data_IF_357399530603
#
_entry.id   IF_357399530603
#
_cell.length_a   1.000
_cell.length_b   1.000
_cell.length_c   1.000
_cell.angle_alpha   90.00
_cell.angle_beta   90.00
_cell.angle_gamma   90.00
#
_symmetry.space_group_name_H-M   'P 1'
#
loop_
_entity.id
_entity.type
_entity.pdbx_description
1 polymer ?
2 non-polymer ?
3 non-polymer ?
4 non-polymer ?
5 water ?
#
# COMPACT_ATOMS: atom_id res chain seq x y z
N UNK A 29 -10.38 -19.50 12.58
CA UNK A 29 -11.43 -19.63 11.53
C UNK A 29 -11.52 -18.36 10.68
N UNK A 30 -11.60 -17.18 11.32
CA UNK A 30 -11.69 -15.94 10.55
C UNK A 30 -10.43 -15.75 9.71
N UNK A 31 -10.60 -15.41 8.44
CA UNK A 31 -9.46 -15.21 7.55
C UNK A 31 -9.62 -14.01 6.63
N UNK A 32 -8.54 -13.25 6.50
CA UNK A 32 -8.53 -12.07 5.64
C UNK A 32 -7.08 -11.78 5.25
N UNK A 33 -6.80 -11.80 3.95
CA UNK A 33 -5.45 -11.54 3.46
C UNK A 33 -5.46 -11.06 2.02
N UNK A 34 -4.41 -10.35 1.62
CA UNK A 34 -4.31 -9.85 0.26
C UNK A 34 -2.91 -9.39 -0.09
N UNK A 35 -2.58 -9.50 -1.37
CA UNK A 35 -1.30 -9.03 -1.90
C UNK A 35 -1.63 -8.53 -3.29
N UNK A 36 -1.42 -7.24 -3.50
CA UNK A 36 -1.69 -6.63 -4.79
C UNK A 36 -0.46 -5.91 -5.33
N UNK A 37 -0.37 -5.86 -6.66
CA UNK A 37 0.76 -5.25 -7.35
C UNK A 37 0.31 -4.13 -8.29
N UNK A 38 1.16 -3.11 -8.43
CA UNK A 38 0.84 -1.99 -9.31
C UNK A 38 1.45 -2.28 -10.68
N UNK A 39 0.62 -2.31 -11.72
CA UNK A 39 1.13 -2.62 -13.05
C UNK A 39 1.77 -1.44 -13.77
N UNK A 40 1.40 -0.22 -13.38
CA UNK A 40 1.93 0.98 -14.01
C UNK A 40 2.65 1.88 -13.01
N UNK A 41 3.61 2.66 -13.50
CA UNK A 41 4.37 3.56 -12.64
C UNK A 41 3.73 4.93 -12.45
N UNK A 42 4.20 5.64 -11.43
CA UNK A 42 3.78 7.00 -11.10
C UNK A 42 2.28 7.25 -10.92
N UNK A 43 1.69 6.68 -9.86
CA UNK A 43 0.26 6.85 -9.57
C UNK A 43 -0.01 8.31 -9.21
N UNK A 44 -1.27 8.72 -9.26
CA UNK A 44 -1.64 10.09 -8.92
C UNK A 44 -1.40 10.31 -7.43
N UNK A 45 -1.02 11.53 -7.05
CA UNK A 45 -0.77 11.82 -5.65
C UNK A 45 -2.02 12.30 -4.91
N UNK A 46 -1.94 12.31 -3.59
CA UNK A 46 -3.05 12.77 -2.77
C UNK A 46 -4.29 11.90 -2.79
N UNK A 47 -4.18 10.70 -3.33
CA UNK A 47 -5.32 9.79 -3.40
C UNK A 47 -4.84 8.34 -3.25
N UNK A 48 -5.73 7.42 -2.83
CA UNK A 48 -5.32 6.03 -2.68
C UNK A 48 -4.66 5.46 -3.94
N UNK A 49 -3.54 4.77 -3.76
CA UNK A 49 -2.85 4.17 -4.89
C UNK A 49 -3.63 2.92 -5.27
N UNK A 50 -4.16 2.88 -6.50
CA UNK A 50 -4.94 1.73 -6.96
C UNK A 50 -4.16 0.53 -7.48
N UNK A 51 -3.60 -0.28 -6.58
CA UNK A 51 -2.87 -1.47 -7.00
C UNK A 51 -3.89 -2.33 -7.75
N UNK A 52 -3.62 -2.60 -9.02
CA UNK A 52 -4.54 -3.35 -9.88
C UNK A 52 -4.26 -4.83 -10.14
N UNK A 53 -3.02 -5.27 -9.96
CA UNK A 53 -2.70 -6.67 -10.21
C UNK A 53 -2.88 -7.52 -8.95
N UNK A 54 -3.85 -8.44 -9.00
CA UNK A 54 -4.16 -9.29 -7.86
C UNK A 54 -3.32 -10.56 -7.77
N UNK A 55 -2.65 -10.76 -6.64
CA UNK A 55 -1.85 -11.96 -6.44
C UNK A 55 -2.69 -12.86 -5.55
N UNK A 56 -3.36 -12.25 -4.58
CA UNK A 56 -4.26 -12.95 -3.66
C UNK A 56 -5.24 -11.93 -3.09
N UNK A 57 -6.52 -12.25 -3.14
CA UNK A 57 -7.57 -11.36 -2.63
C UNK A 57 -8.88 -12.14 -2.60
N UNK A 58 -8.79 -13.38 -2.14
CA UNK A 58 -9.94 -14.28 -2.08
C UNK A 58 -11.14 -13.74 -1.31
N UNK A 59 -10.91 -13.14 -0.15
CA UNK A 59 -12.01 -12.60 0.65
C UNK A 59 -12.55 -11.29 0.07
N UNK A 60 -11.84 -10.75 -0.92
CA UNK A 60 -12.24 -9.50 -1.57
C UNK A 60 -12.38 -8.31 -0.62
N UNK A 61 -11.57 -8.29 0.43
CA UNK A 61 -11.62 -7.19 1.38
C UNK A 61 -10.88 -5.96 0.85
N UNK A 62 -10.05 -6.17 -0.17
CA UNK A 62 -9.32 -5.08 -0.80
C UNK A 62 -10.04 -4.78 -2.11
N UNK A 63 -10.19 -3.50 -2.43
CA UNK A 63 -10.88 -3.09 -3.65
C UNK A 63 -9.92 -2.50 -4.68
N UNK A 64 -9.65 -3.24 -5.77
CA UNK A 64 -8.75 -2.81 -6.84
C UNK A 64 -9.11 -1.47 -7.49
N UNK A 65 -10.41 -1.19 -7.62
CA UNK A 65 -10.84 0.05 -8.25
C UNK A 65 -10.69 1.29 -7.37
N UNK A 66 -10.57 1.08 -6.06
CA UNK A 66 -10.42 2.21 -5.15
C UNK A 66 -9.04 2.21 -4.50
N UNK A 67 -8.43 1.03 -4.43
CA UNK A 67 -7.12 0.91 -3.82
C UNK A 67 -7.25 0.96 -2.32
N UNK A 68 -8.47 0.74 -1.84
CA UNK A 68 -8.75 0.78 -0.41
C UNK A 68 -9.10 -0.59 0.15
N UNK A 69 -8.59 -0.86 1.35
CA UNK A 69 -8.87 -2.11 2.04
C UNK A 69 -9.91 -1.76 3.10
N UNK A 70 -11.02 -2.50 3.12
CA UNK A 70 -12.06 -2.24 4.10
C UNK A 70 -12.19 -3.43 5.04
N UNK A 71 -12.07 -3.17 6.33
CA UNK A 71 -12.15 -4.21 7.34
C UNK A 71 -13.58 -4.74 7.51
N UNK A 72 -13.71 -6.06 7.50
CA UNK A 72 -15.00 -6.71 7.68
C UNK A 72 -14.95 -7.53 8.96
N UNK A 73 -13.73 -7.91 9.35
CA UNK A 73 -13.50 -8.70 10.55
C UNK A 73 -12.60 -7.94 11.52
N UNK A 74 -13.16 -7.48 12.65
CA UNK A 74 -12.40 -6.73 13.65
C UNK A 74 -11.19 -7.51 14.17
N UNK A 75 -10.11 -6.79 14.47
CA UNK A 75 -8.92 -7.43 14.98
C UNK A 75 -7.66 -6.70 14.57
N UNK A 76 -6.50 -7.24 14.92
CA UNK A 76 -5.25 -6.60 14.55
C UNK A 76 -4.75 -7.19 13.25
N UNK A 77 -4.36 -6.30 12.34
CA UNK A 77 -3.86 -6.70 11.04
C UNK A 77 -2.42 -6.25 10.87
N UNK A 78 -1.70 -6.94 9.99
CA UNK A 78 -0.32 -6.60 9.68
C UNK A 78 -0.31 -6.17 8.22
N UNK A 79 0.21 -4.98 7.96
CA UNK A 79 0.30 -4.49 6.59
C UNK A 79 1.76 -4.33 6.20
N UNK A 80 2.05 -4.57 4.93
CA UNK A 80 3.41 -4.47 4.42
C UNK A 80 3.37 -3.88 3.02
N UNK A 81 4.31 -2.99 2.71
CA UNK A 81 4.35 -2.40 1.38
C UNK A 81 5.79 -2.27 0.91
N UNK A 82 5.96 -2.37 -0.40
CA UNK A 82 7.28 -2.31 -1.01
C UNK A 82 7.18 -1.45 -2.26
N UNK A 83 7.98 -0.38 -2.32
CA UNK A 83 7.95 0.48 -3.50
C UNK A 83 9.32 0.62 -4.12
N UNK A 84 9.35 0.87 -5.42
CA UNK A 84 10.60 1.06 -6.14
C UNK A 84 10.66 2.56 -6.44
N UNK A 85 11.87 3.10 -6.44
CA UNK A 85 12.08 4.53 -6.62
C UNK A 85 12.83 4.85 -7.91
N UNK A 86 12.27 5.76 -8.71
CA UNK A 86 12.90 6.14 -9.97
C UNK A 86 12.39 7.48 -10.50
N UNK A 87 13.31 8.31 -10.99
CA UNK A 87 12.93 9.61 -11.54
C UNK A 87 13.06 10.71 -10.52
N UNK A 88 12.51 10.48 -9.34
CA UNK A 88 12.61 11.45 -8.27
C UNK A 88 12.38 10.72 -6.95
N UNK A 89 12.47 11.44 -5.84
CA UNK A 89 12.29 10.85 -4.53
C UNK A 89 10.88 10.32 -4.30
N UNK A 90 10.74 9.46 -3.30
CA UNK A 90 9.45 8.89 -2.97
C UNK A 90 9.14 9.03 -1.50
N UNK A 91 7.97 9.60 -1.21
CA UNK A 91 7.49 9.75 0.16
C UNK A 91 6.11 9.13 0.13
N UNK A 92 5.94 8.03 0.85
CA UNK A 92 4.66 7.35 0.85
C UNK A 92 4.15 7.13 2.26
N UNK A 93 2.83 7.17 2.43
CA UNK A 93 2.26 6.97 3.74
C UNK A 93 1.19 5.90 3.77
N UNK A 94 1.10 5.19 4.90
CA UNK A 94 0.08 4.17 5.09
C UNK A 94 -1.01 4.93 5.85
N UNK A 95 -2.20 5.01 5.26
CA UNK A 95 -3.31 5.75 5.86
C UNK A 95 -4.39 4.88 6.49
N UNK A 96 -4.99 5.39 7.57
CA UNK A 96 -6.08 4.70 8.24
C UNK A 96 -7.20 5.72 8.41
N UNK A 97 -8.31 5.50 7.72
CA UNK A 97 -9.45 6.40 7.77
C UNK A 97 -9.10 7.85 7.47
N UNK A 98 -8.24 8.06 6.47
CA UNK A 98 -7.88 9.41 6.09
C UNK A 98 -6.70 10.03 6.81
N UNK A 99 -6.15 9.32 7.79
CA UNK A 99 -5.01 9.84 8.54
C UNK A 99 -3.78 8.96 8.36
N UNK A 100 -2.62 9.57 8.08
CA UNK A 100 -1.37 8.83 7.88
C UNK A 100 -0.90 8.25 9.22
N UNK A 101 -0.58 6.96 9.26
CA UNK A 101 -0.10 6.36 10.50
C UNK A 101 1.38 6.00 10.39
N UNK A 102 1.89 5.94 9.17
CA UNK A 102 3.30 5.61 8.95
C UNK A 102 3.81 6.19 7.63
N UNK A 103 5.03 6.72 7.67
CA UNK A 103 5.66 7.30 6.50
C UNK A 103 6.96 6.58 6.17
N UNK A 104 7.20 6.38 4.88
CA UNK A 104 8.43 5.76 4.41
C UNK A 104 8.99 6.73 3.37
N UNK A 105 10.30 6.95 3.41
CA UNK A 105 10.94 7.89 2.49
C UNK A 105 12.21 7.30 1.88
N UNK A 106 12.51 7.67 0.64
CA UNK A 106 13.71 7.18 -0.03
C UNK A 106 14.05 8.17 -1.13
N UNK A 107 15.33 8.49 -1.26
CA UNK A 107 15.77 9.43 -2.28
C UNK A 107 16.44 8.77 -3.48
N UNK A 108 16.16 9.36 -4.63
CA UNK A 108 16.66 8.88 -5.91
C UNK A 108 18.01 9.46 -6.31
N UNK A 109 19.01 8.60 -6.40
CA UNK A 109 20.34 9.02 -6.85
C UNK A 109 20.23 8.92 -8.38
N UNK A 110 20.43 10.05 -9.06
CA UNK A 110 20.33 10.11 -10.51
C UNK A 110 20.89 8.89 -11.24
N UNK A 111 20.03 8.25 -12.03
CA UNK A 111 20.43 7.08 -12.80
C UNK A 111 20.38 5.74 -12.09
N UNK A 112 19.92 5.71 -10.84
CA UNK A 112 19.87 4.44 -10.11
C UNK A 112 18.59 4.22 -9.34
N UNK A 113 17.92 3.11 -9.64
CA UNK A 113 16.68 2.77 -8.96
C UNK A 113 16.99 2.32 -7.54
N UNK A 114 16.03 2.53 -6.64
CA UNK A 114 16.14 2.12 -5.25
C UNK A 114 14.84 1.44 -4.85
N UNK A 115 14.86 0.76 -3.71
CA UNK A 115 13.69 0.04 -3.22
C UNK A 115 13.51 0.36 -1.74
N UNK A 116 12.28 0.65 -1.34
CA UNK A 116 11.97 1.00 0.05
C UNK A 116 10.74 0.24 0.54
N UNK A 117 10.76 -0.18 1.80
CA UNK A 117 9.65 -0.94 2.39
C UNK A 117 9.24 -0.42 3.76
N UNK A 118 8.05 -0.83 4.19
CA UNK A 118 7.54 -0.44 5.49
C UNK A 118 6.49 -1.45 5.89
N UNK A 119 6.17 -1.52 7.18
CA UNK A 119 5.14 -2.44 7.64
C UNK A 119 4.66 -2.00 9.01
N UNK A 120 3.47 -2.44 9.39
CA UNK A 120 2.93 -2.05 10.68
C UNK A 120 1.75 -2.90 11.12
N UNK A 121 1.60 -3.00 12.44
CA UNK A 121 0.49 -3.71 13.05
C UNK A 121 -0.55 -2.63 13.28
N UNK A 122 -1.77 -2.86 12.81
CA UNK A 122 -2.84 -1.89 12.98
C UNK A 122 -4.10 -2.56 13.52
N UNK A 123 -4.69 -1.93 14.53
CA UNK A 123 -5.92 -2.43 15.14
C UNK A 123 -7.07 -1.90 14.29
N UNK A 124 -7.92 -2.79 13.81
CA UNK A 124 -9.04 -2.37 12.96
C UNK A 124 -10.41 -2.86 13.41
N UNK A 125 -11.43 -2.05 13.15
CA UNK A 125 -12.80 -2.39 13.48
C UNK A 125 -13.56 -2.40 12.17
N UNK A 126 -14.76 -2.97 12.17
CA UNK A 126 -15.56 -3.04 10.96
C UNK A 126 -15.71 -1.69 10.28
N UNK A 127 -15.57 -1.69 8.96
CA UNK A 127 -15.69 -0.49 8.14
C UNK A 127 -14.47 0.42 8.16
N UNK A 128 -13.45 0.08 8.94
CA UNK A 128 -12.24 0.90 8.95
C UNK A 128 -11.57 0.72 7.59
N UNK A 129 -10.93 1.77 7.08
CA UNK A 129 -10.28 1.69 5.79
C UNK A 129 -8.78 1.97 5.86
N UNK A 130 -8.00 1.20 5.11
CA UNK A 130 -6.55 1.35 5.07
C UNK A 130 -6.08 1.41 3.62
N UNK A 131 -5.12 2.28 3.34
CA UNK A 131 -4.59 2.40 1.98
C UNK A 131 -3.23 3.10 1.97
N UNK A 132 -2.60 3.11 0.80
CA UNK A 132 -1.31 3.77 0.62
C UNK A 132 -1.53 5.00 -0.24
N UNK A 133 -0.76 6.05 0.01
CA UNK A 133 -0.91 7.28 -0.75
C UNK A 133 0.34 8.15 -0.72
N UNK A 134 0.58 8.84 -1.83
CA UNK A 134 1.71 9.76 -1.95
C UNK A 134 1.14 11.13 -1.56
N UNK A 135 1.56 11.67 -0.41
CA UNK A 135 1.06 12.98 0.04
C UNK A 135 1.52 14.19 -0.77
N UNK A 136 2.79 14.17 -1.18
CA UNK A 136 3.40 15.28 -1.89
C UNK A 136 3.69 15.03 -3.37
N UNK A 137 3.38 16.02 -4.20
CA UNK A 137 3.60 15.92 -5.64
C UNK A 137 5.08 15.97 -6.01
N UNK A 138 5.90 16.49 -5.10
CA UNK A 138 7.34 16.61 -5.33
C UNK A 138 8.12 15.30 -5.12
N UNK A 139 7.60 14.43 -4.27
CA UNK A 139 8.25 13.15 -4.00
C UNK A 139 7.32 12.05 -4.47
N UNK A 140 7.11 11.98 -5.79
CA UNK A 140 6.19 11.01 -6.36
C UNK A 140 6.82 9.98 -7.30
N UNK A 141 8.12 9.73 -7.16
CA UNK A 141 8.79 8.78 -8.03
C UNK A 141 8.51 7.30 -7.78
N UNK A 142 7.24 6.96 -7.52
CA UNK A 142 6.89 5.57 -7.26
C UNK A 142 6.86 4.79 -8.58
N UNK A 143 7.84 3.92 -8.75
CA UNK A 143 7.96 3.14 -9.98
C UNK A 143 7.43 1.72 -9.85
N UNK A 144 6.88 1.21 -10.94
CA UNK A 144 6.38 -0.15 -10.96
C UNK A 144 6.16 -0.55 -12.41
N UNK A 145 6.23 -1.85 -12.68
CA UNK A 145 6.03 -2.35 -14.04
C UNK A 145 5.75 -3.83 -13.99
N UNK A 146 5.63 -4.43 -15.17
CA UNK A 146 5.36 -5.85 -15.29
C UNK A 146 6.51 -6.67 -14.72
N UNK A 147 7.71 -6.09 -14.66
CA UNK A 147 8.87 -6.82 -14.15
C UNK A 147 9.51 -6.27 -12.87
N UNK A 148 9.00 -5.15 -12.38
CA UNK A 148 9.48 -4.52 -11.15
C UNK A 148 8.21 -4.29 -10.33
N UNK A 149 7.95 -5.16 -9.36
CA UNK A 149 6.72 -5.08 -8.59
C UNK A 149 6.63 -4.28 -7.29
N UNK A 150 5.99 -3.12 -7.33
CA UNK A 150 5.77 -2.37 -6.11
C UNK A 150 4.47 -3.02 -5.62
N UNK A 151 4.42 -3.42 -4.36
CA UNK A 151 3.24 -4.11 -3.87
C UNK A 151 2.70 -3.63 -2.53
N UNK A 152 1.55 -4.18 -2.17
CA UNK A 152 0.86 -3.85 -0.94
C UNK A 152 0.21 -5.15 -0.46
N UNK A 153 0.45 -5.51 0.80
CA UNK A 153 -0.12 -6.73 1.39
C UNK A 153 -0.65 -6.47 2.78
N UNK A 154 -1.53 -7.36 3.22
CA UNK A 154 -2.09 -7.24 4.55
C UNK A 154 -2.81 -8.52 4.91
N UNK A 155 -2.86 -8.83 6.20
CA UNK A 155 -3.57 -10.02 6.65
C UNK A 155 -3.92 -9.93 8.13
N UNK A 156 -5.00 -10.62 8.50
CA UNK A 156 -5.48 -10.65 9.87
C UNK A 156 -4.51 -11.46 10.74
N UNK A 157 -4.04 -10.85 11.82
CA UNK A 157 -3.13 -11.53 12.72
C UNK A 157 -3.92 -12.20 13.85
N UNK A 158 -4.88 -11.47 14.41
CA UNK A 158 -5.70 -12.01 15.49
C UNK A 158 -7.07 -11.34 15.57
N UNK A 159 -8.14 -12.14 15.48
CA UNK A 159 -9.52 -11.64 15.55
C UNK A 159 -9.84 -11.10 16.93
N UNK A 160 -10.51 -9.95 16.99
CA UNK A 160 -10.87 -9.35 18.26
C UNK A 160 -12.12 -8.49 18.15
X LIG B 1 10.62 16.42 0.47
X LIG B 1 9.79 15.77 1.63
X LIG B 1 8.46 17.96 2.10
X LIG B 1 7.83 19.19 2.84
X LIG B 1 7.17 18.70 4.18
X LIG B 1 8.05 17.64 4.83
X LIG B 1 7.36 17.27 6.15
X LIG B 1 6.58 18.56 6.55
X LIG B 1 6.83 19.61 5.40
X LIG B 1 5.85 17.89 3.78
X LIG B 1 8.51 14.99 1.10
X LIG B 1 11.97 17.00 0.87
X LIG B 1 12.87 16.02 1.64
X LIG B 1 12.10 15.44 2.87
X LIG B 1 10.73 14.79 2.39
X LIG B 1 10.02 14.18 3.63
X LIG B 1 9.39 15.19 4.64
X LIG B 1 8.52 16.36 4.03
X LIG B 1 9.36 16.84 2.73
X LIG B 1 5.63 20.65 5.41
X LIG B 1 5.55 21.66 4.25
X LIG B 1 5.67 21.40 6.79
X LIG B 1 4.57 22.46 7.01
X LIG B 1 14.12 16.60 2.10
X LIG B 1 10.38 15.88 5.46
X LIG B 1 8.97 19.98 3.25
X LIG C 1 20.64 3.69 -2.89
X LIG D 1 16.70 0.15 -0.12
X LIG E 1 17.93 6.10 -1.97
#
# INVERSE_FOLDING_TARGET
MPEGFIKAGQRPSLSGTPLVSANQGVTGMPVSAFTVILSKAYPAIGTPIPFDKILYNRQQHYDPRTGIFTCQIPGIYYFSYHVHVKGTHVWVGLYKNGTPVMYTYDEYTKGYLDQASGSAIIDLTENDQVWLQLPNAESNGLYSSEYVHSSFSGFLVAPM
CPS C1 C2 C3 C4 C5 C6 C7 C8 C9 C10 C11 C12 C13 C14 C15 C16 C17 C18 C19 C20 C21 C22 C23 O2 O3 O4
CA CA
NA NA
CA CA
#
